data_IF_065296038286
#
_entry.id   IF_065296038286
#
_cell.length_a   1.000
_cell.length_b   1.000
_cell.length_c   1.000
_cell.angle_alpha   90.00
_cell.angle_beta   90.00
_cell.angle_gamma   90.00
#
_symmetry.space_group_name_H-M   'P 1'
#
loop_
_entity.id
_entity.type
_entity.pdbx_description
1 polymer ?
#
# COMPACT_ATOMS: atom_id res chain seq x y z
N UNK A 1 6.99 -5.34 -9.54
CA UNK A 1 7.18 -5.26 -7.42
C UNK A 1 6.60 -4.24 -7.09
N UNK A 2 6.15 -4.03 -5.99
CA UNK A 2 5.62 -2.62 -5.37
C UNK A 2 7.31 -1.93 -4.67
N UNK A 3 7.22 -1.09 -5.09
CA UNK A 3 8.33 0.17 -4.14
C UNK A 3 7.24 0.39 -2.90
N UNK A 4 7.64 -0.27 -1.55
CA UNK A 4 7.27 -0.45 -0.43
C UNK A 4 7.79 1.44 0.26
N UNK A 5 8.87 1.55 -0.31
CA UNK A 5 9.26 2.61 0.41
C UNK A 5 8.81 4.15 0.07
N UNK A 6 8.54 4.12 -1.11
CA UNK A 6 7.39 4.77 -1.71
C UNK A 6 5.92 4.97 -1.24
N UNK A 7 5.59 3.75 -1.04
CA UNK A 7 4.33 3.62 0.11
C UNK A 7 4.50 3.91 1.15
N UNK A 8 5.36 3.64 1.89
CA UNK A 8 5.45 4.33 3.03
C UNK A 8 5.17 5.60 3.62
N UNK A 9 6.28 6.35 2.48
CA UNK A 9 6.14 7.41 2.54
C UNK A 9 4.79 8.50 1.79
N UNK A 10 4.19 7.75 0.88
CA UNK A 10 2.92 8.27 0.79
C UNK A 10 1.72 8.21 2.05
N UNK A 11 2.31 7.14 2.43
CA UNK A 11 1.13 6.78 3.34
C UNK A 11 0.88 7.74 4.81
N UNK A 12 2.63 8.32 5.18
CA UNK A 12 2.85 9.69 5.74
C UNK A 12 2.52 10.86 5.46
N UNK A 13 2.84 11.52 4.25
CA UNK A 13 2.18 12.44 3.72
C UNK A 13 0.92 12.75 3.08
N UNK A 14 -0.16 11.44 3.42
CA UNK A 14 -1.63 11.31 3.41
C UNK A 14 -1.96 11.33 4.97
N UNK A 15 -1.15 11.33 6.17
CA UNK A 15 -1.49 11.82 7.32
C UNK A 15 -2.08 10.83 7.60
N UNK A 16 -1.69 9.31 7.45
CA UNK A 16 -2.21 8.40 7.75
C UNK A 16 -1.09 7.21 8.49
N UNK A 17 -1.25 6.40 9.48
CA UNK A 17 -0.38 5.10 9.69
C UNK A 17 -0.96 3.96 8.63
N UNK A 18 0.32 3.32 8.92
CA UNK A 18 0.12 1.70 8.30
C UNK A 18 -0.82 0.95 8.78
N UNK A 19 -1.26 1.18 10.05
CA UNK A 19 -2.35 0.74 10.71
C UNK A 19 -3.89 0.82 10.54
N UNK A 20 -3.51 2.38 10.23
CA UNK A 20 -4.91 3.00 9.49
C UNK A 20 -5.16 2.18 8.15
N UNK A 21 -4.12 2.31 7.55
CA UNK A 21 -4.10 2.04 6.12
C UNK A 21 -4.82 -0.19 5.91
N UNK A 22 -4.04 -0.90 6.36
CA UNK A 22 -4.57 -1.83 6.15
C UNK A 22 -5.51 -2.60 7.30
N UNK A 23 -6.32 -1.61 8.53
CA UNK A 23 -7.72 -1.60 9.21
C UNK A 23 -8.67 -1.41 7.87
N UNK A 24 -8.40 0.10 7.10
CA UNK A 24 -9.10 -0.22 5.85
C UNK A 24 -9.73 -0.85 5.21
N UNK A 25 -8.36 -1.47 4.39
CA UNK A 25 -8.36 -2.66 3.98
C UNK A 25 -8.92 -3.89 3.95
N UNK A 26 -9.20 -3.83 5.69
CA UNK A 26 -10.06 -5.26 5.94
C UNK A 26 -8.52 -6.22 6.31
N UNK A 27 -7.22 -6.06 6.00
CA UNK A 27 -6.13 -6.81 6.38
C UNK A 27 -5.85 -6.85 8.12
N UNK A 28 -5.21 -8.12 8.70
CA UNK A 28 -4.88 -7.94 9.75
C UNK A 28 -3.05 -7.30 9.78
N UNK A 29 -2.29 -6.96 10.58
CA UNK A 29 -0.77 -6.71 10.67
C UNK A 29 -0.17 -7.99 9.77
N UNK A 30 -0.75 -8.79 10.44
CA UNK A 30 0.35 -9.61 10.04
C UNK A 30 0.17 -10.13 8.19
N UNK A 31 -1.22 -10.11 7.73
CA UNK A 31 -1.25 -10.15 6.02
C UNK A 31 -0.68 -8.78 5.91
N UNK A 32 -0.47 -7.65 6.24
CA UNK A 32 -0.28 -6.40 5.58
C UNK A 32 1.56 -6.49 5.22
N UNK A 33 1.98 -7.18 6.75
CA UNK A 33 2.87 -7.13 6.95
C UNK A 33 4.27 -8.63 5.70
N UNK A 34 3.14 -9.42 5.45
CA UNK A 34 3.46 -10.56 4.86
C UNK A 34 3.73 -9.86 3.36
N UNK A 35 2.81 -8.85 2.95
CA UNK A 35 2.55 -8.40 1.88
C UNK A 35 3.88 -7.67 1.03
N UNK A 36 3.84 -6.94 2.33
CA UNK A 36 5.36 -5.97 2.71
C UNK A 36 6.59 -6.12 2.42
N UNK A 37 6.45 -7.10 3.53
CA UNK A 37 7.58 -8.16 3.15
C UNK A 37 8.28 -8.41 1.86
N UNK A 38 7.23 -9.18 0.99
CA UNK A 38 7.23 -9.83 -0.24
C UNK A 38 6.97 -8.76 -1.71
N UNK A 39 6.94 -7.59 -1.38
CA UNK A 39 6.46 -6.52 -1.92
C UNK A 39 5.51 -6.85 -3.01
N UNK A 40 4.56 -7.71 -2.55
CA UNK A 40 3.63 -8.69 -3.75
C UNK A 40 2.04 -7.62 -3.29
N UNK A 41 1.06 -7.27 -3.78
CA UNK A 41 -0.03 -7.17 -3.84
C UNK A 41 -0.83 -8.05 -5.15
N UNK A 42 -1.83 -7.98 -4.77
CA UNK A 42 -3.05 -8.42 -5.45
C UNK A 42 -3.47 -7.20 -6.22
N UNK A 43 -4.83 -7.21 -7.19
CA UNK A 43 -5.44 -6.13 -7.65
C UNK A 43 -6.30 -5.98 -6.92
N UNK A 44 -7.28 -6.20 -6.36
CA UNK A 44 -7.90 -5.55 -5.08
C UNK A 44 -7.03 -5.27 -4.18
N UNK A 45 -6.08 -6.02 -3.29
CA UNK A 45 -5.00 -4.91 -2.81
C UNK A 45 -4.73 -3.46 -2.94
N UNK A 46 -4.25 -3.32 -4.86
CA UNK A 46 -3.67 -2.34 -5.29
C UNK A 46 -5.11 -1.47 -5.52
N UNK A 47 -6.08 -1.63 -5.37
CA UNK A 47 -7.53 -0.92 -6.16
C UNK A 47 -7.75 -0.23 -4.47
N UNK A 48 -7.67 -1.04 -3.71
CA UNK A 48 -7.56 -0.25 -1.86
C UNK A 48 -6.84 0.95 -1.49
N UNK A 49 -5.71 0.46 -2.14
CA UNK A 49 -4.60 1.60 -1.74
C UNK A 49 -4.44 2.71 -2.83
N UNK A 50 -5.15 2.51 -3.56
CA UNK A 50 -5.50 3.54 -4.81
C UNK A 50 -6.29 4.74 -4.22
N UNK A 51 -7.27 4.23 -3.51
CA UNK A 51 -8.63 4.26 -3.25
C UNK A 51 -8.83 5.36 -1.97
N UNK A 52 -7.64 4.77 -0.79
CA UNK A 52 -7.22 5.25 -0.10
C UNK A 52 -6.80 6.07 0.85
N UNK A 53 -5.51 6.03 -0.39
CA UNK A 53 -4.30 6.85 -0.14
C UNK A 53 -4.73 8.27 -1.79
N UNK A 54 -5.60 7.94 -2.40
CA UNK A 54 -6.20 8.92 -3.59
C UNK A 54 -4.69 9.18 -4.35
N UNK A 55 -3.99 7.95 -4.93
CA UNK A 55 -2.57 7.64 -5.82
C UNK A 55 -3.47 8.26 -7.45
N UNK A 56 -2.69 9.13 -7.52
CA UNK A 56 -2.93 9.87 -8.89
C UNK A 56 -2.51 8.83 -10.08
N UNK A 57 -0.91 8.41 -9.63
CA UNK A 57 -0.19 7.00 -10.55
C UNK A 57 -0.10 6.74 -9.79
N UNK A 58 -0.11 5.10 -10.30
CA UNK A 58 0.22 4.50 -9.43
C UNK A 58 1.21 3.47 -9.86
N UNK A 59 1.53 3.64 -11.27
CA UNK A 59 3.18 2.97 -11.40
C UNK A 59 4.19 3.20 -11.27
N UNK A 60 4.81 4.51 -10.69
CA UNK A 60 5.73 4.21 -9.69
C UNK A 60 5.81 3.64 -8.56
N UNK A 61 4.93 3.32 -8.08
CA UNK A 61 4.70 2.37 -6.66
C UNK A 61 4.26 1.48 -7.18
N UNK A 62 3.76 0.42 -7.99
CA UNK A 62 3.46 -0.52 -7.82
C UNK A 62 3.76 -1.45 -8.63
N UNK A 63 4.45 -1.08 -10.00
CA UNK A 63 4.62 -1.48 -11.46
C UNK A 63 6.11 -1.32 -11.40
N UNK A 64 7.51 -1.15 -10.51
CA UNK A 64 8.50 -1.16 -10.36
C UNK A 64 9.34 -2.20 -10.97
N UNK A 65 10.02 -2.05 -11.88
CA UNK A 65 10.75 -2.99 -12.10
C UNK A 65 12.37 -3.59 -11.39
#
# INVERSE_FOLDING_TARGET
>A
MVDTNKLKGLIVERGLTQTEVYNRMGLSKRQWQCRMEKRKFDSDDMMKLITILEIDNPSPIFFVD
#
